data_IF_935737235000
#
_entry.id   IF_935737235000
#
_cell.length_a   1.000
_cell.length_b   1.000
_cell.length_c   1.000
_cell.angle_alpha   90.00
_cell.angle_beta   90.00
_cell.angle_gamma   90.00
#
_symmetry.space_group_name_H-M   'P 1'
#
loop_
_entity.id
_entity.type
_entity.pdbx_description
1 polymer ?
#
# COMPACT_ATOMS: atom_id res chain seq x y z
N UNK A 1 -71.33 -2.53 -8.44
CA UNK A 1 -70.48 -1.35 -7.87
C UNK A 1 -69.07 -2.53 -7.64
N UNK A 2 -67.86 -1.76 -7.93
CA UNK A 2 -66.23 -2.26 -8.14
C UNK A 2 -65.81 -1.66 -7.21
N UNK A 3 -65.48 -2.18 -6.19
CA UNK A 3 -64.57 -1.57 -5.12
C UNK A 3 -63.08 -1.80 -5.32
N UNK A 4 -61.64 -0.98 -5.99
CA UNK A 4 -60.69 -1.24 -6.10
C UNK A 4 -59.69 -1.35 -5.09
N UNK A 5 -58.94 -2.23 -4.60
CA UNK A 5 -57.74 -2.11 -3.70
C UNK A 5 -57.08 -1.37 -4.09
N UNK A 6 -56.42 -0.22 -3.70
CA UNK A 6 -55.00 0.61 -4.04
C UNK A 6 -54.46 -0.63 -2.74
N UNK A 7 -53.43 -1.40 -3.55
CA UNK A 7 -52.55 -1.65 -3.20
C UNK A 7 -51.07 -0.41 -3.03
N UNK A 8 -49.96 -0.65 -1.57
CA UNK A 8 -49.50 0.99 -1.46
C UNK A 8 -48.32 -0.03 -1.46
N UNK A 9 -47.34 0.55 -2.05
CA UNK A 9 -46.28 0.00 -2.34
C UNK A 9 -45.40 0.36 -1.64
N UNK A 10 -44.48 -0.42 -0.91
CA UNK A 10 -43.58 -0.23 0.04
C UNK A 10 -42.17 0.77 -0.59
N UNK A 11 -41.86 1.67 0.50
CA UNK A 11 -40.64 2.93 -0.23
C UNK A 11 -39.22 1.71 -0.21
N UNK A 12 -38.06 2.55 -1.13
CA UNK A 12 -36.78 1.92 -1.11
C UNK A 12 -36.54 1.60 0.21
N UNK A 13 -35.95 0.29 0.64
CA UNK A 13 -34.63 0.42 1.50
C UNK A 13 -33.32 1.14 1.62
N UNK A 14 -33.21 1.89 2.28
CA UNK A 14 -31.97 2.69 2.71
C UNK A 14 -30.72 1.69 2.38
N UNK A 15 -30.09 2.21 1.59
CA UNK A 15 -28.98 2.08 1.51
C UNK A 15 -28.46 1.64 3.06
N UNK A 16 -28.14 0.73 3.15
CA UNK A 16 -27.08 -0.03 4.51
C UNK A 16 -25.68 1.07 4.47
N UNK A 17 -25.41 2.04 4.33
CA UNK A 17 -24.34 2.70 4.84
C UNK A 17 -23.63 2.25 6.32
N UNK A 18 -22.23 1.26 5.99
CA UNK A 18 -21.79 1.05 6.51
C UNK A 18 -21.05 2.30 7.84
N UNK A 19 -20.84 1.99 9.08
CA UNK A 19 -20.95 3.19 9.88
C UNK A 19 -19.59 4.28 9.43
N UNK A 20 -19.36 4.91 8.69
CA UNK A 20 -18.13 5.71 8.85
C UNK A 20 -17.59 6.25 9.90
N UNK A 21 -16.41 5.70 10.23
CA UNK A 21 -15.56 5.55 11.37
C UNK A 21 -14.99 7.10 10.93
N UNK A 22 -15.41 7.95 11.84
CA UNK A 22 -15.38 9.39 11.86
C UNK A 22 -13.95 9.65 12.64
N UNK A 23 -12.74 8.94 12.65
CA UNK A 23 -11.17 9.33 13.00
C UNK A 23 -10.55 9.59 11.51
N UNK A 24 -11.32 10.27 11.11
CA UNK A 24 -10.79 10.26 9.35
C UNK A 24 -8.95 11.09 9.32
N UNK A 25 -7.92 10.91 9.20
CA UNK A 25 -6.85 11.39 8.78
C UNK A 25 -7.90 11.38 7.32
N UNK A 26 -7.72 12.62 6.95
CA UNK A 26 -8.24 12.46 5.36
C UNK A 26 -8.09 13.98 4.69
N UNK A 27 -7.70 14.13 3.40
CA UNK A 27 -7.27 14.73 2.93
C UNK A 27 -7.45 15.07 1.57
N UNK A 28 -8.16 16.22 1.32
CA UNK A 28 -8.83 16.65 -0.48
C UNK A 28 -8.18 16.93 -1.39
N UNK A 29 -7.79 17.34 -2.68
CA UNK A 29 -7.76 18.17 -3.37
C UNK A 29 -6.74 19.26 -3.12
N UNK A 30 -7.07 20.08 -2.28
CA UNK A 30 -6.03 21.11 -1.45
C UNK A 30 -4.58 20.81 -1.01
N UNK A 31 -4.72 19.59 -0.49
CA UNK A 31 -3.18 18.80 0.11
C UNK A 31 -2.91 18.04 -1.12
N UNK A 32 -3.57 17.19 -2.08
CA UNK A 32 -3.25 15.67 -2.37
C UNK A 32 -2.96 16.82 -3.49
N UNK A 33 -3.62 17.67 -4.24
CA UNK A 33 -3.07 18.41 -5.78
C UNK A 33 -1.29 19.33 -5.80
N UNK A 34 -1.37 19.38 -4.34
CA UNK A 34 -0.12 20.21 -4.49
C UNK A 34 1.20 18.99 -4.02
N UNK A 35 2.11 19.06 -4.80
CA UNK A 35 3.30 17.76 -4.52
C UNK A 35 4.20 18.28 -3.02
N UNK A 36 3.75 19.43 -3.07
CA UNK A 36 4.70 19.86 -1.69
C UNK A 36 3.88 19.45 -0.47
N UNK A 37 2.81 19.51 -0.52
CA UNK A 37 1.91 19.64 0.71
C UNK A 37 1.82 17.91 0.70
N UNK A 38 1.92 16.88 -0.35
CA UNK A 38 1.21 15.49 -0.59
C UNK A 38 2.85 14.89 0.01
N UNK A 39 3.20 15.40 -0.10
CA UNK A 39 5.28 14.68 -0.12
C UNK A 39 5.29 14.62 1.27
N UNK A 40 5.06 15.75 2.11
CA UNK A 40 5.19 15.99 3.53
C UNK A 40 3.90 15.28 4.52
N UNK A 41 3.19 14.02 3.54
CA UNK A 41 2.15 13.31 4.24
C UNK A 41 2.46 11.96 4.06
N UNK A 42 3.02 11.11 5.35
CA UNK A 42 3.37 9.98 4.52
C UNK A 42 2.25 8.49 5.19
N UNK A 43 2.01 7.84 4.73
CA UNK A 43 1.61 6.80 5.35
C UNK A 43 2.30 5.48 5.61
N UNK A 44 2.37 4.30 6.41
CA UNK A 44 2.68 3.12 6.68
C UNK A 44 1.53 2.31 6.55
N UNK A 45 2.00 0.83 6.73
CA UNK A 45 1.37 -0.59 6.58
C UNK A 45 2.51 -1.29 7.48
N UNK A 46 2.24 -1.79 8.08
CA UNK A 46 2.96 -2.91 8.93
C UNK A 46 2.44 -4.67 8.97
N UNK A 47 2.97 -5.64 8.70
CA UNK A 47 2.85 -7.00 8.66
C UNK A 47 2.95 -7.44 10.26
N UNK A 48 3.46 -6.54 11.13
CA UNK A 48 3.47 -7.73 12.43
C UNK A 48 5.23 -8.50 12.55
N UNK A 49 5.77 -8.41 11.86
CA UNK A 49 7.02 -9.34 11.62
C UNK A 49 8.50 -8.01 11.25
N UNK A 50 7.90 -6.92 11.73
CA UNK A 50 9.09 -6.20 10.90
C UNK A 50 9.51 -5.27 9.74
N UNK A 51 8.27 -6.15 9.06
CA UNK A 51 8.02 -5.29 7.70
C UNK A 51 7.22 -4.75 7.21
N UNK A 52 7.18 -3.94 6.22
CA UNK A 52 6.43 -3.05 6.11
C UNK A 52 6.19 -2.48 4.40
N UNK A 53 4.79 -1.38 3.93
CA UNK A 53 5.10 -0.61 3.37
C UNK A 53 4.77 0.95 3.88
N UNK A 54 5.63 1.83 2.67
CA UNK A 54 5.21 3.06 3.62
C UNK A 54 5.35 4.33 1.57
N UNK A 55 4.90 5.10 2.22
CA UNK A 55 5.35 6.21 1.28
C UNK A 55 4.70 7.76 1.32
N UNK A 56 4.52 8.33 0.68
CA UNK A 56 4.01 9.95 0.61
C UNK A 56 2.53 9.82 0.15
N UNK A 57 1.50 10.63 0.11
CA UNK A 57 0.23 10.96 -0.67
C UNK A 57 0.29 10.96 -1.76
N UNK A 58 1.28 11.71 -2.52
CA UNK A 58 1.59 12.03 -3.82
C UNK A 58 1.96 10.77 -4.60
N UNK A 59 2.41 9.70 -3.96
CA UNK A 59 3.65 8.25 -4.42
C UNK A 59 4.44 8.31 -4.79
N UNK A 60 5.45 9.96 -4.73
CA UNK A 60 6.63 9.96 -5.16
C UNK A 60 7.48 9.21 -3.91
N UNK A 61 8.87 8.96 -3.99
CA UNK A 61 9.70 8.64 -3.40
C UNK A 61 10.19 9.63 -2.97
N UNK A 62 10.51 10.02 -1.75
CA UNK A 62 11.09 11.12 -1.23
C UNK A 62 12.32 10.90 -0.35
N UNK A 63 12.12 9.29 -0.21
CA UNK A 63 13.38 8.47 1.28
C UNK A 63 13.90 7.32 0.86
N UNK A 64 14.83 6.68 1.02
CA UNK A 64 15.09 5.53 0.64
C UNK A 64 14.09 4.11 1.33
N UNK A 65 13.37 5.05 2.07
CA UNK A 65 12.61 3.63 3.04
C UNK A 65 11.12 3.44 2.36
N UNK A 66 11.08 4.08 1.90
CA UNK A 66 9.57 4.30 0.89
C UNK A 66 9.75 2.81 0.31
N UNK A 67 8.29 2.24 -0.03
CA UNK A 67 8.42 1.00 -0.72
C UNK A 67 7.24 0.30 -0.16
N UNK A 68 6.57 -0.46 -1.10
CA UNK A 68 5.49 -1.46 -1.19
C UNK A 68 5.48 -2.64 -0.61
N UNK A 69 6.92 -3.32 -0.61
CA UNK A 69 6.92 -3.77 0.18
C UNK A 69 8.63 -3.97 0.54
N UNK A 70 8.69 -3.56 1.92
CA UNK A 70 9.99 -3.73 2.48
C UNK A 70 10.31 -4.67 3.53
N UNK A 71 10.42 -5.98 2.94
CA UNK A 71 10.89 -7.37 3.70
C UNK A 71 11.21 -7.65 4.86
N UNK A 72 10.98 -7.86 6.39
CA UNK A 72 11.73 -8.43 6.97
C UNK A 72 12.40 -9.70 6.74
N UNK A 73 13.70 -10.12 6.32
CA UNK A 73 13.76 -11.33 6.03
C UNK A 73 14.67 -12.31 7.19
N UNK A 74 14.82 -11.22 8.11
CA UNK A 74 15.12 -11.98 9.00
C UNK A 74 14.43 -11.28 10.66
N UNK A 75 12.97 -11.36 10.60
CA UNK A 75 11.76 -10.88 11.81
C UNK A 75 12.41 -10.87 13.14
N UNK A 76 11.92 -9.26 13.93
CA UNK A 76 11.57 -8.27 12.88
C UNK A 76 12.63 -7.30 12.12
N UNK A 77 14.04 -8.00 12.17
CA UNK A 77 14.99 -7.62 11.17
C UNK A 77 14.90 -7.90 9.86
N UNK A 78 16.14 -7.49 9.36
CA UNK A 78 17.01 -7.31 8.40
C UNK A 78 15.50 -7.09 6.86
N UNK A 79 15.58 -5.92 7.27
CA UNK A 79 14.67 -5.13 6.26
C UNK A 79 15.00 -5.06 5.01
N UNK A 80 14.78 -5.38 3.69
CA UNK A 80 15.13 -5.17 2.53
C UNK A 80 13.83 -4.70 1.45
N UNK A 81 14.62 -3.99 0.18
CA UNK A 81 13.21 -3.03 -0.44
C UNK A 81 13.53 -3.86 -1.43
N UNK A 82 12.25 -4.88 -1.45
CA UNK A 82 11.96 -5.54 -2.44
C UNK A 82 11.12 -5.43 -3.65
N UNK A 83 9.96 -4.51 -3.80
CA UNK A 83 9.09 -3.62 -4.29
C UNK A 83 9.25 -1.94 -4.09
N UNK A 84 9.66 -1.25 -4.88
CA UNK A 84 9.75 -0.25 -4.14
C UNK A 84 8.58 0.79 -4.66
N UNK A 85 8.11 0.75 -6.00
CA UNK A 85 6.47 1.40 -5.75
C UNK A 85 6.01 0.59 -7.83
N UNK A 86 4.72 1.10 -7.85
CA UNK A 86 3.89 0.66 -9.10
C UNK A 86 4.07 2.50 -10.07
N UNK A 87 4.34 2.14 -11.31
CA UNK A 87 4.51 3.13 -12.21
C UNK A 87 2.77 2.92 -13.07
N UNK A 88 1.97 4.04 -12.41
CA UNK A 88 0.34 3.51 -12.90
C UNK A 88 -0.06 4.33 -14.10
N UNK A 89 -0.74 4.30 -15.63
CA UNK A 89 -1.42 4.58 -15.56
C UNK A 89 -2.83 4.52 -16.53
N UNK A 90 -3.92 4.97 -15.56
CA UNK A 90 -5.27 4.42 -16.32
C UNK A 90 -5.92 4.82 -17.71
N UNK A 91 -6.19 4.43 -18.38
CA UNK A 91 -6.39 4.86 -20.16
C UNK A 91 -8.09 4.72 -19.87
N UNK A 92 -8.73 6.08 -19.70
CA UNK A 92 -10.17 5.58 -20.14
C UNK A 92 -10.45 7.07 -21.27
N UNK A 93 -11.69 7.17 -21.95
CA UNK A 93 -12.62 7.83 -23.09
C UNK A 93 -11.29 8.03 -23.91
N UNK A 94 -10.34 7.36 -24.37
CA UNK A 94 -9.44 7.58 -25.29
C UNK A 94 -8.53 8.84 -24.72
N UNK A 95 -8.31 9.25 -23.38
CA UNK A 95 -7.26 9.99 -22.31
C UNK A 95 -6.75 8.82 -21.47
N UNK A 96 -5.12 9.45 -21.54
CA UNK A 96 -4.21 8.64 -20.66
C UNK A 96 -3.85 9.64 -19.28
N UNK A 97 -4.37 8.80 -17.69
CA UNK A 97 -4.00 9.74 -16.87
C UNK A 97 -2.58 8.76 -16.17
N UNK A 98 -1.86 9.72 -15.54
CA UNK A 98 -1.14 9.21 -14.81
C UNK A 98 -1.79 9.09 -13.06
N UNK A 99 -1.53 7.78 -12.68
CA UNK A 99 -1.43 7.88 -11.19
C UNK A 99 -0.34 7.82 -10.34
N UNK A 100 0.50 7.32 -10.73
CA UNK A 100 2.27 7.51 -10.26
C UNK A 100 2.98 8.79 -10.65
N UNK A 101 3.54 9.33 -9.23
CA UNK A 101 4.32 10.34 -9.36
C UNK A 101 5.66 10.14 -9.13
N UNK A 102 6.72 10.87 -10.15
CA UNK A 102 8.19 10.53 -10.21
C UNK A 102 8.67 12.13 -9.91
N UNK A 103 9.49 11.81 -8.82
CA UNK A 103 11.20 12.88 -9.66
C UNK A 103 12.12 12.35 -9.48
N UNK A 104 12.93 13.19 -10.87
CA UNK A 104 14.14 12.84 -11.65
C UNK A 104 15.48 13.83 -11.20
N UNK A 105 16.30 13.17 -11.11
CA UNK A 105 17.26 13.90 -11.14
C UNK A 105 18.05 14.87 -12.28
N UNK A 106 16.96 14.71 -12.97
CA UNK A 106 17.27 16.11 -14.17
C UNK A 106 16.50 17.23 -13.42
N UNK A 107 15.54 17.35 -12.36
CA UNK A 107 14.54 18.24 -11.55
C UNK A 107 13.39 18.20 -12.17
N UNK A 108 12.88 17.33 -12.77
CA UNK A 108 11.67 16.58 -13.78
C UNK A 108 10.69 16.11 -12.56
N UNK A 109 9.68 16.50 -12.42
CA UNK A 109 8.64 15.40 -12.35
C UNK A 109 7.29 15.06 -12.97
N UNK A 110 7.77 13.71 -13.40
CA UNK A 110 7.08 12.88 -14.45
C UNK A 110 7.01 11.57 -14.18
N UNK A 111 5.94 10.50 -14.45
CA UNK A 111 4.73 10.91 -14.36
C UNK A 111 4.48 12.01 -13.03
N UNK A 112 3.26 12.85 -13.58
CA UNK A 112 2.55 13.61 -12.44
C UNK A 112 1.11 13.32 -11.72
N UNK A 113 1.12 12.41 -11.21
CA UNK A 113 -0.17 11.49 -11.13
C UNK A 113 -0.56 12.26 -9.59
N UNK A 114 0.00 13.04 -9.14
CA UNK A 114 -0.83 13.65 -7.53
C UNK A 114 -1.35 14.64 -8.19
N UNK A 115 -1.82 15.05 -9.27
CA UNK A 115 -2.95 16.18 -10.30
C UNK A 115 -3.42 15.58 -10.46
N UNK A 116 -4.45 14.40 -9.99
CA UNK A 116 -5.24 13.38 -10.88
C UNK A 116 -6.37 12.76 -9.12
N UNK A 117 -5.39 12.90 -8.23
CA UNK A 117 -5.82 12.98 -7.00
C UNK A 117 -7.06 13.39 -6.61
N UNK A 118 -7.83 12.88 -6.44
CA UNK A 118 -9.21 13.31 -5.47
C UNK A 118 -9.06 13.62 -3.98
N UNK A 119 -8.76 12.46 -3.47
CA UNK A 119 -8.67 12.65 -2.03
C UNK A 119 -7.62 11.53 -1.52
N UNK A 120 -7.35 11.46 -0.39
CA UNK A 120 -6.51 10.38 0.39
C UNK A 120 -7.36 10.13 1.51
N UNK A 121 -7.41 8.69 2.36
CA UNK A 121 -7.75 8.52 3.63
C UNK A 121 -7.32 7.68 4.48
N UNK A 122 -7.20 7.68 5.60
CA UNK A 122 -7.00 6.11 5.95
C UNK A 122 -8.29 5.67 6.51
N UNK A 123 -8.22 4.05 6.42
CA UNK A 123 -10.04 3.83 6.82
C UNK A 123 -8.95 2.62 7.72
N UNK A 124 -8.99 2.96 9.01
CA UNK A 124 -8.16 2.50 9.59
C UNK A 124 -6.44 2.87 9.55
N UNK A 125 -5.81 1.66 9.06
CA UNK A 125 -4.55 1.82 8.66
C UNK A 125 -4.40 1.82 7.42
N UNK A 126 -5.59 1.61 6.57
CA UNK A 126 -5.33 1.13 5.22
C UNK A 126 -5.58 2.25 4.33
N UNK A 127 -4.27 3.09 3.67
CA UNK A 127 -4.42 4.00 2.83
C UNK A 127 -5.27 3.75 1.69
N UNK A 128 -5.74 4.60 1.16
CA UNK A 128 -6.83 4.81 0.59
C UNK A 128 -6.80 6.39 -0.56
N UNK A 129 -6.70 5.86 -2.33
CA UNK A 129 -6.75 6.78 -2.72
C UNK A 129 -7.92 6.98 -3.59
N UNK A 130 -8.38 8.04 -4.21
CA UNK A 130 -9.15 8.56 -4.87
C UNK A 130 -8.80 8.87 -5.72
N UNK A 131 -8.31 8.80 -7.38
CA UNK A 131 -8.45 9.39 -8.34
C UNK A 131 -9.78 9.53 -9.48
N UNK A 132 -9.61 11.60 -9.99
CA UNK A 132 -10.36 11.64 -10.41
C UNK A 132 -10.22 11.72 -11.64
N UNK A 133 -10.73 10.99 -12.69
CA UNK A 133 -10.19 10.50 -14.47
C UNK A 133 -11.68 11.09 -14.87
N UNK A 134 -11.39 12.39 -15.23
CA UNK A 134 -12.84 12.61 -16.35
C UNK A 134 -14.00 12.27 -15.43
N UNK A 135 -15.00 11.70 -15.99
CA UNK A 135 -16.07 10.90 -15.02
C UNK A 135 -16.20 9.41 -13.98
N UNK A 136 -14.61 9.45 -14.01
CA UNK A 136 -14.27 8.05 -13.68
C UNK A 136 -13.95 8.24 -12.03
N UNK A 137 -14.08 7.35 -11.23
CA UNK A 137 -13.40 7.75 -9.87
C UNK A 137 -12.84 5.87 -9.52
N UNK A 138 -11.66 6.07 -9.65
CA UNK A 138 -10.90 4.80 -9.79
C UNK A 138 -10.05 4.81 -8.27
N UNK A 139 -10.00 3.72 -7.09
CA UNK A 139 -10.04 3.61 -6.09
C UNK A 139 -9.08 2.72 -5.62
N UNK A 140 -7.52 3.35 -5.40
CA UNK A 140 -6.21 2.47 -4.80
C UNK A 140 -6.34 2.17 -3.16
N UNK A 141 -6.31 0.74 -2.95
CA UNK A 141 -5.53 0.82 -1.12
C UNK A 141 -4.57 -0.36 -1.44
N UNK A 142 -4.02 -0.12 -0.25
CA UNK A 142 -2.84 -0.58 0.21
C UNK A 142 -3.22 -1.55 1.42
N UNK A 143 -3.10 -2.70 2.20
CA UNK A 143 -2.76 -3.43 3.16
C UNK A 143 -1.82 -4.43 3.60
N UNK A 144 -1.19 -4.66 4.15
CA UNK A 144 -0.19 -5.93 4.31
C UNK A 144 -1.26 -7.12 5.14
N UNK A 145 -0.77 -8.38 4.93
CA UNK A 145 -1.35 -9.44 5.98
C UNK A 145 -0.35 -9.41 6.86
N UNK A 146 -0.99 -9.83 8.18
CA UNK A 146 -0.38 -10.22 9.51
C UNK A 146 0.49 -11.34 9.43
N UNK A 147 1.68 -10.95 9.78
CA UNK A 147 3.05 -12.62 10.17
C UNK A 147 3.18 -12.70 8.72
N UNK A 148 3.33 -11.44 7.77
CA UNK A 148 3.89 -12.29 6.21
C UNK A 148 4.08 -10.69 5.62
N UNK A 149 5.68 -11.05 4.78
CA UNK A 149 6.04 -10.47 3.80
C UNK A 149 5.09 -10.47 2.48
N UNK A 150 4.07 -9.85 2.61
CA UNK A 150 2.69 -9.70 1.47
C UNK A 150 2.04 -8.63 1.60
N UNK A 151 2.39 -7.85 0.31
CA UNK A 151 1.79 -6.52 0.16
C UNK A 151 0.23 -6.91 -0.56
N UNK A 152 -0.92 -6.18 -0.21
CA UNK A 152 -1.59 -6.36 -1.36
C UNK A 152 -2.12 -4.40 -1.83
N UNK A 153 -2.02 -4.42 -3.11
CA UNK A 153 -2.20 -2.84 -4.02
C UNK A 153 -3.78 -3.73 -4.98
N UNK A 154 -4.90 -2.98 -3.88
CA UNK A 154 -5.94 -3.08 -5.13
C UNK A 154 -6.16 -1.73 -5.47
N UNK A 155 -6.85 -1.83 -6.92
CA UNK A 155 -7.64 -0.75 -7.59
C UNK A 155 -8.99 -1.33 -8.13
N UNK A 156 -9.68 -0.56 -8.11
CA UNK A 156 -11.27 -0.35 -7.54
C UNK A 156 -12.22 0.58 -9.13
N UNK A 157 -12.50 -0.04 -9.70
CA UNK A 157 -13.38 1.55 -10.52
C UNK A 157 -14.74 1.74 -10.00
N UNK A 158 -14.82 2.18 -8.66
CA UNK A 158 -15.97 3.15 -8.04
C UNK A 158 -17.52 3.47 -8.75
N UNK A 159 -17.06 4.32 -9.96
CA UNK A 159 -17.62 5.43 -11.07
C UNK A 159 -16.78 5.43 -12.32
N UNK A 160 -18.07 5.59 -13.07
CA UNK A 160 -17.55 5.73 -14.97
C UNK A 160 -18.66 4.94 -15.62
N UNK A 161 -18.55 5.78 -17.05
CA UNK A 161 -19.49 5.27 -17.56
C UNK A 161 -19.26 4.77 -18.62
N UNK A 162 -17.29 4.69 -18.62
CA UNK A 162 -16.91 3.20 -19.96
C UNK A 162 -15.88 2.42 -18.52
N UNK A 163 -15.73 1.38 -19.55
CA UNK A 163 -14.66 0.53 -18.81
C UNK A 163 -12.93 1.63 -18.78
N UNK A 164 -12.28 1.36 -17.57
CA UNK A 164 -10.98 1.70 -17.52
C UNK A 164 -9.91 0.56 -17.40
N UNK A 165 -8.72 0.75 -18.43
CA UNK A 165 -7.75 0.05 -18.78
C UNK A 165 -6.56 0.53 -17.74
N UNK A 166 -6.12 -0.48 -16.93
CA UNK A 166 -5.13 0.19 -16.11
C UNK A 166 -3.54 -0.15 -16.51
N UNK A 167 -2.56 0.09 -16.82
CA UNK A 167 -0.84 -0.19 -17.44
C UNK A 167 -0.59 -0.08 -16.14
N UNK A 168 0.28 -0.56 -15.53
CA UNK A 168 1.57 -1.07 -14.60
C UNK A 168 2.23 -1.23 -14.88
N UNK A 169 3.26 -0.60 -14.45
CA UNK A 169 4.76 -1.25 -13.98
C UNK A 169 5.06 -1.56 -12.89
N UNK A 170 5.85 -2.51 -12.38
CA UNK A 170 6.44 -3.17 -11.64
C UNK A 170 7.96 -2.58 -10.94
N UNK A 171 8.29 -1.26 -10.26
CA UNK A 171 9.95 -1.14 -10.15
C UNK A 171 9.95 -1.71 -8.99
N UNK A 172 10.91 -2.92 -8.87
CA UNK A 172 11.83 -3.94 -8.17
C UNK A 172 13.21 -3.19 -7.64
N UNK A 173 13.43 -3.66 -6.26
CA UNK A 173 14.80 -3.48 -5.94
C UNK A 173 15.13 -4.96 -5.23
N UNK A 174 16.74 -4.96 -4.95
CA UNK A 174 17.16 -6.20 -3.65
C UNK A 174 17.82 -5.52 -3.06
N UNK A 175 17.84 -4.42 -2.16
CA UNK A 175 18.80 -4.00 -1.39
C UNK A 175 18.39 -3.74 0.61
N UNK A 176 19.45 -3.54 1.36
CA UNK A 176 19.13 -2.85 2.52
C UNK A 176 18.16 -2.14 2.81
N UNK A 177 17.47 -1.68 3.44
CA UNK A 177 16.55 -0.51 3.78
C UNK A 177 17.46 0.69 4.30
N UNK A 178 18.53 0.43 4.69
CA UNK A 178 19.54 1.58 4.83
C UNK A 178 20.60 2.29 3.87
N UNK A 179 20.36 1.16 2.52
CA UNK A 179 21.71 1.58 1.19
C UNK A 179 20.57 1.99 0.08
N UNK A 180 21.45 2.45 -0.80
CA UNK A 180 20.79 2.94 -2.40
C UNK A 180 21.31 1.96 -3.34
N UNK A 181 20.56 1.51 -4.82
CA UNK A 181 20.33 0.48 -5.50
C UNK A 181 21.24 2.32 -6.42
N UNK A 182 22.37 1.12 -7.31
CA UNK A 182 22.83 1.93 -8.88
C UNK A 182 23.68 1.01 -9.55
N UNK A 183 22.66 0.39 -10.43
CA UNK A 183 22.23 -0.68 -11.17
C UNK A 183 23.02 -1.17 -12.05
N UNK A 184 24.27 -0.66 -12.47
CA UNK A 184 25.41 -0.81 -12.74
C UNK A 184 25.18 -1.81 -14.29
N UNK A 185 25.42 -3.02 -14.20
CA UNK A 185 25.58 -4.35 -15.37
C UNK A 185 24.71 -5.27 -14.37
N UNK A 186 24.37 -5.08 -13.61
CA UNK A 186 23.40 -6.00 -12.65
C UNK A 186 22.24 -6.42 -13.38
N UNK A 187 22.08 -8.04 -13.39
CA UNK A 187 21.43 -8.25 -14.02
C UNK A 187 20.41 -9.54 -12.96
N UNK A 188 18.97 -9.32 -12.00
CA UNK A 188 18.43 -10.39 -11.62
C UNK A 188 17.72 -10.94 -13.03
N UNK A 189 17.06 -12.47 -12.30
CA UNK A 189 16.89 -13.13 -12.78
C UNK A 189 15.15 -12.79 -12.90
N UNK A 190 14.14 -12.58 -13.66
CA UNK A 190 12.91 -12.47 -13.86
C UNK A 190 11.77 -13.13 -14.63
N UNK A 191 11.11 -14.36 -14.00
CA UNK A 191 11.16 -15.73 -14.43
C UNK A 191 8.93 -15.41 -14.33
N UNK A 192 8.47 -15.99 -15.31
CA UNK A 192 6.88 -15.95 -15.13
C UNK A 192 6.54 -17.45 -14.56
N UNK A 193 5.61 -17.20 -13.99
CA UNK A 193 4.67 -18.49 -13.39
C UNK A 193 3.43 -18.53 -13.20
N UNK A 194 3.28 -19.31 -12.81
CA UNK A 194 1.34 -19.58 -13.11
C UNK A 194 0.80 -18.24 -12.92
N UNK A 195 0.76 -17.85 -11.55
CA UNK A 195 -0.09 -16.30 -11.36
C UNK A 195 0.74 -15.25 -11.58
N UNK A 196 1.69 -15.08 -11.99
CA UNK A 196 2.85 -14.11 -12.18
C UNK A 196 4.06 -13.99 -12.53
N UNK A 197 4.93 -13.31 -11.57
CA UNK A 197 6.55 -13.65 -12.21
C UNK A 197 6.90 -13.66 -10.77
N UNK A 198 8.26 -14.81 -11.06
CA UNK A 198 9.04 -14.71 -9.62
C UNK A 198 10.40 -14.05 -10.22
N UNK A 199 11.23 -13.08 -8.96
CA UNK A 199 12.52 -12.62 -9.08
C UNK A 199 13.55 -13.13 -8.22
N UNK A 200 14.16 -13.24 -8.47
CA UNK A 200 15.70 -13.88 -7.82
C UNK A 200 16.61 -12.89 -8.10
N UNK A 201 16.94 -11.89 -7.06
CA UNK A 201 18.13 -11.00 -7.38
C UNK A 201 19.41 -11.35 -7.68
N UNK A 202 20.09 -12.32 -7.00
CA UNK A 202 21.19 -12.95 -7.28
C UNK A 202 21.30 -14.68 -6.82
N UNK A 203 22.42 -14.90 -7.08
CA UNK A 203 22.30 -16.55 -6.25
C UNK A 203 22.49 -16.48 -4.41
N UNK A 204 21.76 -17.32 -4.61
CA UNK A 204 21.28 -17.66 -3.03
C UNK A 204 20.24 -16.34 -1.85
N UNK A 205 19.79 -15.35 -2.95
CA UNK A 205 19.15 -14.33 -2.52
C UNK A 205 17.70 -14.94 -2.23
N UNK A 206 16.66 -14.67 -1.49
CA UNK A 206 15.44 -14.87 -1.21
C UNK A 206 14.65 -14.60 -2.29
N UNK A 207 14.01 -15.02 -3.07
CA UNK A 207 13.19 -14.67 -3.85
C UNK A 207 11.55 -14.13 -3.63
N UNK A 208 11.27 -13.22 -4.16
CA UNK A 208 10.08 -12.83 -4.31
C UNK A 208 8.68 -12.82 -5.64
N UNK A 209 7.54 -12.78 -5.46
CA UNK A 209 6.67 -12.53 -6.37
C UNK A 209 5.79 -11.54 -6.65
N UNK A 210 5.39 -11.24 -7.83
CA UNK A 210 5.11 -9.90 -7.89
C UNK A 210 3.13 -11.43 -8.59
N UNK A 211 2.37 -11.48 -7.73
CA UNK A 211 1.18 -12.26 -8.12
C UNK A 211 -0.57 -11.34 -8.31
N UNK A 212 -0.77 -12.41 -9.25
CA UNK A 212 -2.11 -11.58 -9.34
C UNK A 212 -3.15 -12.69 -9.84
N UNK A 213 -4.80 -13.26 -9.35
CA UNK A 213 -5.78 -13.52 -9.51
C UNK A 213 -6.27 -13.41 -11.24
N UNK A 214 -6.03 -12.02 -11.31
CA UNK A 214 -6.64 -12.11 -12.77
C UNK A 214 -6.21 -10.58 -13.42
N UNK A 215 -4.86 -10.33 -13.05
CA UNK A 215 -3.66 -9.92 -13.89
C UNK A 215 -2.52 -10.13 -14.70
N UNK A 216 -2.21 -10.47 -15.48
CA UNK A 216 -1.31 -11.47 -16.01
C UNK A 216 -0.10 -10.36 -15.73
N UNK A 217 1.04 -10.83 -15.28
CA UNK A 217 2.58 -9.80 -15.39
C UNK A 217 3.08 -10.81 -16.66
N UNK A 218 3.50 -9.61 -17.17
CA UNK A 218 4.67 -9.69 -18.24
C UNK A 218 6.36 -9.17 -17.46
N UNK A 219 7.07 -10.40 -17.84
CA UNK A 219 8.71 -10.19 -16.87
C UNK A 219 9.30 -8.90 -18.06
N UNK A 220 9.66 -7.69 -17.58
CA UNK A 220 10.48 -6.82 -17.91
C UNK A 220 11.74 -6.76 -17.42
N UNK A 221 13.27 -6.14 -18.15
CA UNK A 221 14.17 -6.09 -17.58
C UNK A 221 15.12 -4.55 -17.90
N UNK A 222 14.56 -3.44 -16.89
CA UNK A 222 14.97 -2.54 -17.94
C UNK A 222 15.26 -1.48 -16.61
N UNK A 223 16.11 -0.87 -16.31
CA UNK A 223 16.78 -0.34 -15.14
C UNK A 223 16.21 1.36 -15.25
N UNK A 224 15.49 1.70 -14.75
CA UNK A 224 15.02 3.13 -14.37
C UNK A 224 15.95 3.72 -13.31
N UNK A 225 16.77 4.48 -14.52
CA UNK A 225 17.64 5.61 -13.28
C UNK A 225 17.41 6.86 -12.96
N UNK A 226 17.99 6.77 -12.24
CA UNK A 226 18.35 8.72 -11.54
C UNK A 226 16.94 8.90 -11.18
N UNK A 227 15.65 8.30 -10.23
CA UNK A 227 15.16 8.45 -8.99
C UNK A 227 16.10 9.60 -8.45
N UNK A 228 15.33 10.78 -7.83
CA UNK A 228 15.60 11.92 -7.08
C UNK A 228 14.74 11.66 -5.67
N UNK A 229 15.59 11.05 -4.03
CA UNK A 229 15.11 11.14 -3.38
C UNK A 229 15.25 12.41 -2.50
N UNK A 230 14.83 13.53 -2.46
CA UNK A 230 14.81 14.57 -1.69
C UNK A 230 15.26 14.87 -0.05
N UNK A 231 13.94 14.00 0.36
CA UNK A 231 14.67 14.13 1.69
C UNK A 231 15.79 13.27 2.32
N UNK A 232 16.95 12.60 1.00
CA UNK A 232 18.01 12.11 1.28
C UNK A 232 18.66 13.01 0.66
N UNK A 233 18.73 14.22 -0.03
CA UNK A 233 19.18 15.28 -0.04
C UNK A 233 19.59 15.99 0.72
N UNK A 234 18.12 16.54 1.87
CA UNK A 234 18.30 17.08 3.33
C UNK A 234 19.24 16.50 3.81
N UNK A 235 19.22 15.39 4.10
CA UNK A 235 20.02 14.84 5.32
C UNK A 235 21.41 14.78 4.61
N UNK A 236 21.80 14.91 3.42
CA UNK A 236 22.94 15.34 2.59
C UNK A 236 23.87 13.62 2.57
N UNK A 237 22.99 12.75 2.00
CA UNK A 237 23.07 11.56 1.74
C UNK A 237 22.59 11.36 0.29
N UNK A 238 23.56 10.20 -0.38
CA UNK A 238 23.14 10.04 -1.15
C UNK A 238 21.65 9.88 -2.03
N UNK A 239 21.62 10.49 -2.84
CA UNK A 239 20.47 11.20 -2.93
C UNK A 239 19.37 10.79 -4.40
N UNK A 240 20.09 9.75 -5.18
CA UNK A 240 20.04 8.84 -6.50
C UNK A 240 19.54 7.45 -5.87
N UNK A 241 18.70 6.96 -6.79
CA UNK A 241 18.75 5.44 -7.00
C UNK A 241 17.84 5.28 -8.34
N UNK A 242 18.42 4.04 -8.67
CA UNK A 242 17.66 3.11 -10.00
C UNK A 242 17.01 2.24 -9.12
N UNK A 243 16.00 1.96 -10.43
CA UNK A 243 14.87 0.98 -9.82
C UNK A 243 14.60 0.23 -10.94
N UNK A 244 14.28 -1.50 -11.10
CA UNK A 244 14.55 -2.24 -11.93
C UNK A 244 12.71 -2.68 -12.55
N UNK A 245 12.72 -1.93 -13.55
CA UNK A 245 11.39 -2.19 -14.34
C UNK A 245 11.09 -4.16 -14.26
N UNK A 246 10.94 -5.13 -13.72
CA UNK A 246 10.30 -6.19 -13.51
C UNK A 246 9.23 -7.04 -14.03
N UNK A 247 8.07 -5.76 -14.40
CA UNK A 247 6.80 -6.48 -14.76
C UNK A 247 5.93 -5.68 -15.42
N UNK A 248 5.50 -5.78 -16.05
CA UNK A 248 4.14 -4.77 -16.91
C UNK A 248 2.61 -5.63 -16.92
N UNK A 249 2.06 -5.15 -16.21
CA UNK A 249 0.40 -5.71 -16.55
C UNK A 249 -0.37 -5.01 -17.19
N UNK A 250 -1.19 -5.30 -17.81
CA UNK A 250 -2.67 -4.73 -18.32
C UNK A 250 -3.44 -5.30 -17.84
N UNK A 251 -4.65 -4.22 -17.25
CA UNK A 251 -6.11 -4.81 -16.69
C UNK A 251 -6.96 -4.10 -17.09
N UNK A 252 -8.43 -4.57 -17.80
CA UNK A 252 -9.49 -3.78 -18.14
C UNK A 252 -10.51 -3.86 -16.61
N UNK A 253 -10.79 -2.54 -16.22
CA UNK A 253 -11.87 -2.85 -14.94
C UNK A 253 -13.17 -2.28 -15.42
N UNK A 254 -14.23 -2.88 -15.46
CA UNK A 254 -15.80 -2.45 -15.80
C UNK A 254 -16.05 -1.72 -14.35
N UNK A 255 -17.03 -1.07 -14.11
CA UNK A 255 -17.80 -0.01 -13.08
C UNK A 255 -17.88 -1.58 -11.83
N UNK A 256 -17.50 -1.16 -10.36
CA UNK A 256 -17.55 -1.90 -9.51
C UNK A 256 -16.62 -3.34 -9.39
N UNK A 257 -15.95 -3.59 -10.82
CA UNK A 257 -14.73 -4.60 -10.73
C UNK A 257 -13.54 -4.04 -9.89
N UNK A 258 -12.91 -5.05 -9.47
CA UNK A 258 -11.22 -5.12 -8.56
C UNK A 258 -10.51 -5.60 -9.24
N UNK A 259 -9.13 -5.48 -9.37
CA UNK A 259 -7.88 -6.06 -9.45
C UNK A 259 -7.08 -5.93 -8.30
N UNK A 260 -6.50 -7.19 -7.87
CA UNK A 260 -5.34 -7.14 -6.48
C UNK A 260 -4.18 -7.34 -7.54
N UNK A 261 -3.30 -6.82 -6.80
CA UNK A 261 -1.80 -7.10 -7.43
C UNK A 261 -1.13 -7.42 -6.02
N UNK A 262 -0.74 -8.74 -5.85
CA UNK A 262 0.37 -9.19 -4.58
C UNK A 262 1.45 -9.35 -4.29
N UNK A 263 2.22 -8.56 -3.67
CA UNK A 263 3.90 -8.55 -3.51
C UNK A 263 4.22 -9.26 -2.50
N UNK A 264 4.76 -10.30 -2.67
CA UNK A 264 5.65 -11.53 -1.62
C UNK A 264 6.49 -12.23 -1.47
N UNK A 265 6.93 -12.54 -0.29
CA UNK A 265 8.07 -13.71 -0.37
C UNK A 265 7.46 -15.28 -0.30
N UNK A 266 6.55 -15.66 -0.62
CA UNK A 266 5.46 -16.81 -0.37
C UNK A 266 4.91 -16.86 -2.09
N UNK A 267 5.68 -18.35 -1.96
CA UNK A 267 4.59 -18.11 -3.68
C UNK A 267 3.52 -18.49 -3.34
N UNK A 268 2.95 -19.11 -2.17
CA UNK A 268 1.30 -19.68 -1.94
C UNK A 268 0.34 -18.47 -0.92
N UNK A 269 0.65 -17.27 -1.22
CA UNK A 269 0.42 -16.36 -0.70
C UNK A 269 -1.02 -16.20 -1.18
N UNK A 270 -2.25 -16.03 -0.62
CA UNK A 270 -3.49 -15.63 -0.29
C UNK A 270 -3.98 -14.52 -1.76
N UNK A 271 -4.82 -14.98 -2.93
CA UNK A 271 -4.69 -14.03 -4.27
C UNK A 271 -5.97 -13.16 -3.98
N UNK A 272 -7.19 -13.89 -3.16
CA UNK A 272 -8.58 -12.89 -2.82
C UNK A 272 -8.38 -12.05 -2.22
N UNK A 273 -8.18 -10.93 -2.86
CA UNK A 273 -7.90 -9.50 -2.44
C UNK A 273 -9.53 -8.89 -1.37
N UNK A 274 -10.61 -9.89 -1.60
CA UNK A 274 -11.66 -9.22 -1.07
C UNK A 274 -11.72 -9.45 0.48
N UNK A 275 -11.25 -11.45 0.55
CA UNK A 275 -11.11 -12.20 1.56
C UNK A 275 -9.90 -11.40 2.89
N UNK A 276 -8.76 -10.86 1.74
CA UNK A 276 -8.11 -10.31 2.53
C UNK A 276 -8.12 -8.76 3.16
N UNK A 277 -8.35 -8.41 2.67
CA UNK A 277 -9.65 -6.97 2.99
C UNK A 277 -10.15 -7.33 4.22
N UNK A 278 -11.03 -8.21 4.23
CA UNK A 278 -11.76 -8.31 5.26
C UNK A 278 -11.39 -8.79 6.32
N UNK A 279 -10.21 -9.92 6.22
CA UNK A 279 -9.19 -10.15 7.61
C UNK A 279 -8.65 -9.15 8.27
N UNK A 280 -8.05 -7.99 7.42
CA UNK A 280 -7.52 -6.76 7.58
C UNK A 280 -8.40 -5.93 8.81
N UNK A 281 -9.29 -5.80 7.77
CA UNK A 281 -10.96 -4.57 8.95
C UNK A 281 -11.04 -5.76 10.06
N UNK A 282 -11.43 -7.21 10.06
CA UNK A 282 -11.43 -7.92 11.03
C UNK A 282 -10.69 -8.05 12.33
N UNK A 283 -9.14 -8.00 11.24
CA UNK A 283 -7.63 -7.60 12.94
C UNK A 283 -8.04 -6.06 13.69
N UNK A 284 -8.38 -4.83 12.79
CA UNK A 284 -8.28 -3.64 13.28
C UNK A 284 -9.39 -3.67 14.30
N UNK A 285 -10.67 -4.22 14.10
CA UNK A 285 -11.69 -4.22 14.75
C UNK A 285 -11.34 -5.18 15.96
N UNK A 286 -10.80 -5.86 15.96
CA UNK A 286 -10.19 -6.75 17.26
C UNK A 286 -9.26 -6.40 18.27
N UNK A 287 -8.41 -5.64 17.78
CA UNK A 287 -7.44 -4.50 18.11
C UNK A 287 -7.96 -3.59 19.15
N UNK A 288 -9.54 -3.01 18.48
CA UNK A 288 -10.63 -2.16 19.28
C UNK A 288 -11.23 -2.72 19.85
N UNK A 289 -11.45 -3.29 19.64
CA UNK A 289 -12.74 -4.59 20.86
C UNK A 289 -12.16 -4.83 21.99
N UNK A 290 -10.68 -5.25 21.80
CA UNK A 290 -9.97 -6.00 23.54
C UNK A 290 -9.65 -4.45 23.66
N UNK A 291 -9.27 -3.53 23.45
CA UNK A 291 -9.29 -2.13 24.22
C UNK A 291 -10.20 -1.63 24.98
N UNK A 292 -11.62 -1.89 23.97
CA UNK A 292 -12.83 -1.25 24.74
C UNK A 292 -12.89 -2.84 26.13
N UNK A 293 -12.82 -3.60 25.48
CA UNK A 293 -13.22 -4.88 27.08
C UNK A 293 -12.22 -4.25 27.83
N UNK A 294 -11.31 -4.37 27.83
CA UNK A 294 -10.07 -3.78 28.85
C UNK A 294 -10.10 -2.29 29.64
N UNK A 295 -10.81 -1.74 29.18
CA UNK A 295 -11.45 0.04 30.05
C UNK A 295 -12.56 0.19 29.37
N UNK A 296 -13.59 -0.59 29.75
CA UNK A 296 -14.96 0.38 29.17
C UNK A 296 -15.20 1.98 29.45
N UNK A 297 -14.79 2.39 30.77
CA UNK A 297 -15.00 3.38 31.26
C UNK A 297 -14.17 4.69 30.31
N UNK A 298 -13.01 4.13 29.82
CA UNK A 298 -12.48 5.15 29.16
C UNK A 298 -12.82 5.16 27.59
N UNK A 299 -13.59 3.88 27.06
CA UNK A 299 -13.57 3.41 25.96
C UNK A 299 -15.08 4.43 25.43
N UNK A 300 -16.14 4.51 26.38
CA UNK A 300 -17.33 5.74 26.66
C UNK A 300 -16.63 6.65 26.58
N UNK A 301 -15.90 7.30 26.95
CA UNK A 301 -15.43 8.81 27.47
C UNK A 301 -14.50 9.28 25.71
N UNK A 302 -13.46 8.18 25.32
CA UNK A 302 -12.60 8.73 24.45
C UNK A 302 -13.08 9.21 23.25
N UNK A 303 -12.63 10.23 22.81
CA UNK A 303 -13.03 10.92 21.40
C UNK A 303 -12.52 9.96 20.17
N UNK A 304 -13.13 9.82 18.84
CA UNK A 304 -13.35 9.28 17.71
C UNK A 304 -11.53 9.17 17.75
N UNK A 305 -10.97 10.18 17.60
CA UNK A 305 -9.36 10.07 17.03
C UNK A 305 -8.55 9.11 18.06
N UNK A 306 -8.82 8.33 18.97
CA UNK A 306 -8.17 7.48 20.06
C UNK A 306 -8.69 6.53 19.22
N UNK A 307 -9.50 6.15 18.25
CA UNK A 307 -9.26 4.81 17.50
C UNK A 307 -7.90 4.46 16.20
N UNK A 308 -7.71 5.91 15.79
CA UNK A 308 -6.62 6.09 15.55
C UNK A 308 -5.58 5.54 16.24
N UNK A 309 -5.16 6.35 16.89
CA UNK A 309 -4.07 6.09 17.91
C UNK A 309 -3.94 4.08 17.98
N UNK A 310 -5.03 3.96 18.81
CA UNK A 310 -5.11 2.28 19.38
C UNK A 310 -4.24 1.56 17.87
N UNK A 311 -5.06 1.81 16.60
CA UNK A 311 -4.75 1.03 15.59
C UNK A 311 -3.18 1.53 15.23
N UNK A 312 -2.48 2.93 15.32
CA UNK A 312 -1.49 3.07 15.35
C UNK A 312 -0.47 2.13 16.07
N UNK A 313 -0.69 2.27 17.15
CA UNK A 313 -0.07 1.32 17.76
C UNK A 313 0.48 0.18 17.66
N UNK A 314 -0.95 -0.14 17.36
CA UNK A 314 -0.80 -1.82 16.89
C UNK A 314 0.00 -2.10 15.79
N UNK A 315 0.42 -1.23 14.55
CA UNK A 315 1.76 -1.16 13.81
C UNK A 315 2.91 -1.37 13.97
N UNK A 316 3.37 -1.19 15.36
CA UNK A 316 4.72 -1.36 15.68
C UNK A 316 5.09 -2.39 16.79
N UNK A 317 3.85 -3.48 17.05
CA UNK A 317 3.83 -4.57 17.65
C UNK A 317 4.04 -5.41 16.66
N UNK A 318 5.59 -6.31 16.86
CA UNK A 318 5.77 -7.10 16.18
C UNK A 318 6.37 -8.64 16.90
N UNK A 319 5.98 -10.01 16.04
CA UNK A 319 5.95 -11.26 16.42
C UNK A 319 8.24 -10.93 16.74
N UNK A 320 8.70 -11.73 17.82
CA UNK A 320 10.05 -12.36 18.11
C UNK A 320 10.32 -13.30 18.53
N UNK A 321 10.75 -14.17 17.55
CA UNK A 321 11.29 -15.51 18.01
C UNK A 321 12.65 -15.87 18.40
N UNK A 322 12.96 -16.20 19.85
CA UNK A 322 13.66 -16.83 20.23
C UNK A 322 14.44 -17.88 20.68
N UNK A 323 15.32 -18.37 20.58
CA UNK A 323 15.37 -19.76 21.24
C UNK A 323 15.33 -20.24 22.88
N UNK A 324 13.84 -20.71 22.57
CA UNK A 324 13.22 -21.09 23.56
C UNK A 324 11.84 -20.68 23.84
N UNK A 325 11.73 -19.44 23.02
CA UNK A 325 10.45 -18.62 23.26
C UNK A 325 10.60 -17.89 21.64
N UNK A 326 9.02 -18.95 21.19
CA UNK A 326 8.94 -18.54 20.15
C UNK A 326 7.73 -18.06 19.60
N UNK A 327 6.84 -17.64 20.58
CA UNK A 327 5.35 -16.64 20.49
C UNK A 327 6.43 -15.58 21.24
N UNK A 328 7.63 -14.94 21.67
CA UNK A 328 7.80 -13.65 21.82
C UNK A 328 6.85 -12.47 21.46
N UNK A 329 6.56 -11.43 21.96
CA UNK A 329 6.64 -10.08 21.43
C UNK A 329 7.64 -8.71 21.53
N UNK A 330 7.37 -7.82 20.64
CA UNK A 330 8.03 -6.69 20.93
C UNK A 330 7.69 -5.97 20.01
N UNK A 331 8.55 -4.68 20.22
CA UNK A 331 7.59 -3.43 19.80
C UNK A 331 9.25 -2.37 18.89
N UNK A 332 8.51 -2.16 17.71
CA UNK A 332 9.88 -2.01 17.18
C UNK A 332 9.56 0.06 17.27
N UNK A 333 10.77 0.65 17.84
CA UNK A 333 10.71 2.21 18.48
C UNK A 333 10.20 3.01 17.39
N UNK A 334 10.62 2.84 16.26
CA UNK A 334 10.35 3.54 14.84
C UNK A 334 10.27 3.03 13.92
N UNK A 335 9.37 3.34 13.15
CA UNK A 335 9.79 3.64 11.43
C UNK A 335 10.26 4.44 10.90
N UNK A 336 11.01 4.44 9.69
CA UNK A 336 11.75 3.61 9.45
C UNK A 336 13.02 2.43 9.95
N UNK A 337 13.33 3.90 10.61
CA UNK A 337 15.21 3.67 11.05
C UNK A 337 15.30 3.03 12.18
N UNK A 338 14.61 2.82 13.20
CA UNK A 338 14.61 1.72 14.28
C UNK A 338 14.18 0.50 14.49
N UNK A 339 15.00 -0.33 14.72
CA UNK A 339 14.28 -1.71 15.02
C UNK A 339 13.88 -1.68 16.63
N UNK A 340 13.50 -2.53 17.40
CA UNK A 340 13.24 -3.05 18.73
C UNK A 340 14.07 -2.50 19.53
N UNK A 341 13.88 -1.36 20.38
CA UNK A 341 14.44 -0.29 21.61
C UNK A 341 13.85 -0.56 23.26
N UNK A 342 14.78 -1.59 23.82
CA UNK A 342 14.29 -2.19 25.20
C UNK A 342 13.83 -0.89 25.96
N UNK A 343 14.39 0.70 26.20
CA UNK A 343 13.95 0.95 26.52
C UNK A 343 12.73 2.14 26.11
N UNK A 344 12.49 2.21 24.79
CA UNK A 344 11.29 2.89 23.82
C UNK A 344 10.39 2.09 24.40
N UNK A 345 10.54 0.63 24.53
CA UNK A 345 9.63 -0.47 24.64
C UNK A 345 8.79 -0.07 26.26
N UNK A 346 9.80 0.10 27.21
CA UNK A 346 9.28 0.18 27.76
C UNK A 346 8.59 1.57 29.07
N UNK A 347 8.54 2.86 27.76
CA UNK A 347 8.21 4.06 28.04
C UNK A 347 6.85 3.91 27.90
#
# INVERSE_FOLDING_TARGET
MATTQKRANPAPEQERTAPRCNAAVEFGREVCGSLELADEREWLVTNGIGGYASGTVSGDLTRRYHGLLVAALHPPVGRTQLVAKLEETAGYEGGGFALATTRWSSGAVEPKGYLNIESFRLEGTIPVWRFALADALLEKRIWMRQGENTTYVQYSLLRGNGPLRLAVKALVNYRDFHSSTHAGDWSMRVESVGQGIRITAFDGATPFWLLSANARFEPRHEWYRDFLLPEETARGLDDREDYLFAAAANVELARSQSVTLVFTTDPQAELDGARTLTERVKHERGCYSKWKEGDAVAAAAAPAWIRQLILAADQFIVKRRLPGELDGGSVIAGYHWFGDWGRDTMI
#
